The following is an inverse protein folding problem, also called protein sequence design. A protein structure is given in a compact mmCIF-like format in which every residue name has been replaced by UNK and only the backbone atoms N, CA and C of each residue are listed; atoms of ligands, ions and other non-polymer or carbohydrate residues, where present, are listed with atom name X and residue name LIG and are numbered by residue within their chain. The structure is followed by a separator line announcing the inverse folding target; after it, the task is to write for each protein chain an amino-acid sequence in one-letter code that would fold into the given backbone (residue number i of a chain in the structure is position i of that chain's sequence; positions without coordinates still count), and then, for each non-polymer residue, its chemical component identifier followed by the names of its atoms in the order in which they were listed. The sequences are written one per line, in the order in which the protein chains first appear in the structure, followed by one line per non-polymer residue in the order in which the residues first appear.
data_IF_320890794733
#
_entry.id   IF_320890794733
#
_cell.length_a   1.000
_cell.length_b   1.000
_cell.length_c   1.000
_cell.angle_alpha   90.00
_cell.angle_beta   90.00
_cell.angle_gamma   90.00
#
_symmetry.space_group_name_H-M   'P 1'
#
loop_
_entity.id
_entity.type
_entity.pdbx_description
1 polymer ?
#
# COMPACT_ATOMS: atom_id res chain seq x y z
N UNK A 1 -17.35 38.19 19.83
CA UNK A 1 -16.29 37.77 19.29
C UNK A 1 -16.09 36.73 18.20
N UNK A 2 -16.66 36.80 17.27
CA UNK A 2 -17.03 35.92 16.29
C UNK A 2 -15.86 35.14 15.93
N UNK A 3 -15.36 34.13 15.78
CA UNK A 3 -14.45 33.27 15.21
C UNK A 3 -14.21 33.10 13.98
N UNK A 4 -14.01 34.05 13.04
CA UNK A 4 -13.60 34.15 11.80
C UNK A 4 -12.53 32.61 11.50
N UNK A 5 -13.06 31.47 10.83
CA UNK A 5 -12.36 30.49 10.50
C UNK A 5 -11.53 30.54 9.55
N UNK A 6 -10.46 30.98 9.20
CA UNK A 6 -10.05 31.21 8.21
C UNK A 6 -9.36 29.64 7.57
N UNK A 7 -10.52 30.09 6.26
CA UNK A 7 -10.71 28.84 5.78
C UNK A 7 -9.06 29.78 4.37
N UNK A 8 -8.07 28.61 4.61
CA UNK A 8 -7.00 29.11 3.67
C UNK A 8 -7.20 28.67 2.54
N UNK A 9 -7.42 29.42 1.39
CA UNK A 9 -7.24 28.84 -0.10
C UNK A 9 -6.96 28.03 -0.46
N UNK A 10 -7.55 27.07 -0.68
CA UNK A 10 -7.02 25.57 -1.11
C UNK A 10 -5.55 26.32 -2.53
N UNK A 11 -3.93 25.97 -2.29
CA UNK A 11 -3.37 26.18 -3.23
C UNK A 11 -3.40 25.07 -4.39
N UNK A 12 -4.12 25.14 -5.50
CA UNK A 12 -4.05 24.26 -6.49
C UNK A 12 -2.92 24.76 -6.96
N UNK A 13 -2.23 24.45 -7.31
CA UNK A 13 -1.41 24.44 -8.69
C UNK A 13 -1.56 25.34 -9.95
N UNK A 14 -1.74 26.39 -10.36
CA UNK A 14 -2.62 26.83 -11.29
C UNK A 14 -2.65 26.22 -12.75
N UNK A 15 -1.49 25.95 -13.02
CA UNK A 15 -1.02 25.27 -14.36
C UNK A 15 -0.92 23.78 -14.08
N UNK A 16 -1.60 23.29 -12.98
CA UNK A 16 -1.45 21.74 -13.12
C UNK A 16 -2.10 20.89 -14.10
N UNK A 17 -1.37 19.87 -14.66
CA UNK A 17 -1.51 19.45 -15.45
C UNK A 17 -1.85 17.60 -14.66
N UNK A 18 -0.67 17.18 -14.34
CA UNK A 18 -0.70 15.50 -13.67
C UNK A 18 0.18 15.19 -13.12
N UNK A 19 -0.26 14.36 -11.91
CA UNK A 19 1.11 14.10 -10.92
C UNK A 19 1.49 13.02 -11.61
N UNK A 20 3.05 12.75 -11.25
CA UNK A 20 3.92 11.99 -11.49
C UNK A 20 4.59 11.09 -11.03
N UNK A 21 4.08 9.53 -10.48
CA UNK A 21 4.25 8.46 -9.93
C UNK A 21 6.19 7.93 -10.40
N UNK A 22 6.33 7.89 -9.54
CA UNK A 22 8.04 7.27 -9.96
C UNK A 22 7.90 5.73 -9.78
N UNK A 23 8.67 4.98 -10.23
CA UNK A 23 8.35 3.83 -10.29
C UNK A 23 10.39 3.25 -10.43
N UNK A 24 11.41 3.29 -10.02
CA UNK A 24 12.64 2.92 -9.97
C UNK A 24 12.78 1.47 -10.15
N UNK A 25 13.20 0.85 -11.58
CA UNK A 25 13.41 -0.52 -11.77
C UNK A 25 14.40 -1.32 -11.30
N UNK A 26 15.43 -0.73 -10.21
CA UNK A 26 16.36 -1.27 -9.63
C UNK A 26 16.00 -1.96 -7.91
N UNK A 27 14.55 -1.05 -7.66
CA UNK A 27 13.62 -1.34 -6.88
C UNK A 27 12.56 -2.38 -6.93
N UNK A 28 12.10 -1.84 -7.69
CA UNK A 28 10.54 -2.56 -8.50
C UNK A 28 11.15 -3.45 -9.79
N UNK A 29 9.99 -4.37 -10.13
CA UNK A 29 9.99 -4.83 -11.27
C UNK A 29 8.91 -4.48 -12.63
N UNK A 30 8.91 -3.22 -13.17
CA UNK A 30 8.32 -3.03 -14.19
C UNK A 30 8.22 -3.93 -15.24
N UNK A 31 8.99 -4.49 -15.13
CA UNK A 31 8.67 -5.76 -16.64
C UNK A 31 7.38 -6.54 -16.41
N UNK A 32 7.48 -6.72 -14.73
CA UNK A 32 6.25 -7.36 -14.46
C UNK A 32 4.80 -6.55 -13.95
N UNK A 33 4.61 -5.46 -14.29
CA UNK A 33 3.55 -4.22 -14.68
C UNK A 33 3.11 -4.26 -15.67
N UNK A 34 4.40 -4.43 -16.54
CA UNK A 34 3.71 -4.13 -18.36
C UNK A 34 3.01 -5.25 -18.77
N UNK A 35 3.73 -6.56 -18.46
CA UNK A 35 3.11 -7.50 -18.27
C UNK A 35 1.18 -7.72 -18.08
N UNK A 36 1.06 -7.10 -17.19
CA UNK A 36 -0.35 -6.66 -16.65
C UNK A 36 -1.05 -5.46 -17.42
N UNK A 37 -0.89 -5.15 -18.88
CA UNK A 37 -0.67 -3.81 -19.24
C UNK A 37 -1.49 -2.59 -18.53
N UNK A 38 -1.22 -2.48 -16.69
CA UNK A 38 -1.49 -1.36 -16.39
C UNK A 38 -1.05 -1.12 -14.68
N UNK A 39 -1.77 -0.33 -13.83
CA UNK A 39 -2.01 -0.66 -12.43
C UNK A 39 -3.06 -0.50 -12.08
N UNK A 40 -3.84 -1.22 -11.44
CA UNK A 40 -4.71 -0.90 -10.87
C UNK A 40 -4.83 -1.57 -9.37
N UNK A 41 -4.09 -0.80 -8.75
CA UNK A 41 -3.59 -0.73 -6.84
C UNK A 41 -2.99 -0.09 -6.61
N UNK A 42 -2.49 0.39 -5.12
CA UNK A 42 -1.91 1.39 -4.36
C UNK A 42 -0.55 0.95 -4.60
N UNK A 43 -0.10 2.65 -5.46
CA UNK A 43 1.31 3.01 -5.19
C UNK A 43 2.11 3.50 -4.27
N UNK A 44 3.12 2.98 -4.03
CA UNK A 44 3.77 3.74 -2.87
C UNK A 44 4.63 4.96 -2.95
N UNK A 45 4.49 6.21 -2.03
CA UNK A 45 4.76 7.77 -2.31
C UNK A 45 6.39 7.51 -1.46
N UNK A 46 6.76 8.51 -1.65
CA UNK A 46 8.08 8.92 -0.21
C UNK A 46 7.35 9.18 0.83
N UNK A 47 8.20 8.79 1.90
CA UNK A 47 7.75 8.97 2.68
C UNK A 47 8.27 10.64 3.58
N UNK A 48 8.71 11.38 2.84
CA UNK A 48 9.48 12.72 2.66
C UNK A 48 8.10 13.28 3.06
N UNK A 49 8.48 14.17 3.76
CA UNK A 49 7.65 14.90 4.31
C UNK A 49 7.15 16.21 3.22
N UNK A 50 6.10 16.11 2.13
CA UNK A 50 6.34 17.13 1.15
C UNK A 50 5.08 17.53 0.90
N UNK A 51 4.25 18.94 1.05
CA UNK A 51 2.80 19.17 0.43
C UNK A 51 2.00 19.00 -0.30
N UNK A 52 2.84 18.45 -1.34
CA UNK A 52 2.81 17.75 -2.53
C UNK A 52 1.87 16.26 -2.53
N UNK A 53 2.17 15.71 -1.42
CA UNK A 53 1.68 14.05 -1.03
C UNK A 53 0.31 14.85 -0.67
N UNK A 54 -0.07 15.77 0.34
CA UNK A 54 -1.20 16.38 0.84
C UNK A 54 -2.19 17.12 0.34
N UNK A 55 -1.32 17.55 -1.20
CA UNK A 55 -2.37 18.08 -2.28
C UNK A 55 -2.51 17.23 -3.28
N UNK A 56 -2.48 15.64 -3.77
CA UNK A 56 -2.71 14.65 -3.83
C UNK A 56 -4.54 14.51 -4.17
N UNK A 57 -5.42 14.42 -5.15
CA UNK A 57 -6.88 14.25 -4.44
C UNK A 57 -7.10 13.40 -5.56
N UNK A 58 -8.52 12.37 -5.21
CA UNK A 58 -8.97 11.35 -6.22
C UNK A 58 -9.60 12.28 -7.39
N UNK A 59 -9.59 11.40 -8.47
CA UNK A 59 -10.06 12.13 -9.80
C UNK A 59 -8.39 13.09 -10.47
N UNK A 60 -7.51 13.35 -9.60
CA UNK A 60 -6.11 14.26 -10.47
C UNK A 60 -5.98 12.96 -11.13
N UNK A 61 -5.22 13.93 -12.63
CA UNK A 61 -4.72 13.41 -13.51
C UNK A 61 -2.91 12.74 -12.79
N UNK A 62 -2.90 11.62 -13.72
CA UNK A 62 -1.71 10.68 -12.86
C UNK A 62 -0.68 10.25 -14.13
N UNK A 63 0.44 10.59 -13.79
CA UNK A 63 1.64 9.81 -15.00
C UNK A 63 2.33 8.74 -14.53
N UNK A 64 2.58 7.76 -15.15
CA UNK A 64 3.47 6.71 -14.70
C UNK A 64 5.07 7.06 -15.30
N UNK A 65 5.79 7.11 -14.30
CA UNK A 65 7.20 7.02 -15.23
C UNK A 65 8.23 6.10 -14.19
N UNK A 66 8.99 5.60 -15.11
CA UNK A 66 9.93 4.47 -14.98
C UNK A 66 11.45 5.43 -15.17
N UNK A 67 11.66 5.66 -13.83
CA UNK A 67 13.33 6.20 -13.61
C UNK A 67 14.76 5.14 -14.24
N UNK A 68 15.80 5.72 -14.73
CA UNK A 68 16.64 4.78 -14.88
C UNK A 68 17.29 3.71 -14.06
N UNK A 69 18.24 2.77 -14.35
CA UNK A 69 18.71 1.98 -13.48
C UNK A 69 18.29 0.25 -13.95
N UNK A 70 17.72 0.28 -15.25
CA UNK A 70 17.31 -1.42 -15.65
C UNK A 70 17.94 -1.04 -17.32
N UNK A 71 18.44 -2.29 -17.50
CA UNK A 71 19.16 -2.25 -18.39
C UNK A 71 17.70 -3.26 -19.40
N UNK A 72 16.65 -3.75 -19.12
CA UNK A 72 15.61 -4.00 -20.02
C UNK A 72 14.58 -3.95 -20.53
N UNK A 73 14.63 -2.29 -19.22
CA UNK A 73 13.38 -1.78 -19.22
C UNK A 73 13.92 -0.20 -19.70
N UNK A 74 13.27 1.02 -20.90
CA UNK A 74 13.89 1.94 -20.84
C UNK A 74 13.07 3.09 -20.33
N UNK A 75 14.03 3.80 -19.45
CA UNK A 75 13.67 5.33 -18.74
C UNK A 75 12.35 5.85 -19.65
N UNK A 76 11.83 6.63 -19.15
CA UNK A 76 10.65 7.39 -19.91
C UNK A 76 9.23 7.22 -18.86
N UNK A 77 8.36 7.90 -19.70
CA UNK A 77 6.78 7.86 -19.28
C UNK A 77 5.93 6.52 -20.19
N UNK A 78 5.37 5.95 -19.24
CA UNK A 78 4.75 4.59 -19.73
C UNK A 78 3.43 4.47 -19.86
N UNK A 79 2.86 5.32 -19.04
CA UNK A 79 1.34 5.40 -19.06
C UNK A 79 0.70 6.61 -18.45
N UNK A 80 -0.54 6.83 -18.49
CA UNK A 80 -0.98 7.23 -17.61
C UNK A 80 -2.67 7.47 -17.05
N UNK A 81 -3.35 8.07 -16.22
CA UNK A 81 -4.79 7.76 -15.60
C UNK A 81 -5.13 8.61 -14.82
N UNK A 82 -5.75 7.99 -13.74
CA UNK A 82 -6.28 8.73 -12.46
C UNK A 82 -5.76 8.33 -11.32
N UNK A 83 -5.46 9.02 -10.18
CA UNK A 83 -5.66 8.90 -8.77
C UNK A 83 -7.09 8.57 -8.63
N UNK A 84 -6.91 7.07 -8.08
CA UNK A 84 -8.15 6.57 -7.49
C UNK A 84 -8.86 5.94 -6.28
N UNK A 85 -8.23 6.77 -5.41
CA UNK A 85 -8.54 6.84 -4.01
C UNK A 85 -7.32 7.95 -2.88
N UNK A 86 -7.92 8.66 -2.43
CA UNK A 86 -6.55 9.76 -1.87
C UNK A 86 -5.29 9.06 -0.91
N UNK A 87 -4.35 9.93 -0.46
CA UNK A 87 -3.65 9.19 0.26
C UNK A 87 -3.78 8.86 1.57
N UNK A 88 -3.36 7.39 1.42
CA UNK A 88 -3.45 6.44 2.91
C UNK A 88 -2.26 6.33 3.47
N UNK A 89 -2.02 6.77 4.72
CA UNK A 89 -0.89 6.59 5.48
C UNK A 89 -0.99 5.43 6.59
N UNK A 90 0.51 5.24 7.17
CA UNK A 90 0.67 4.06 8.34
C UNK A 90 0.18 2.35 7.64
N UNK A 91 0.32 2.07 6.80
CA UNK A 91 0.15 1.12 6.12
C UNK A 91 1.70 0.66 5.68
N UNK A 92 1.87 -0.64 6.32
CA UNK A 92 3.22 -0.78 5.85
C UNK A 92 3.54 -1.64 4.62
N UNK A 93 4.38 -1.52 3.31
CA UNK A 93 4.73 -2.25 2.40
C UNK A 93 5.12 -3.83 2.72
N UNK A 94 4.83 -4.31 1.58
CA UNK A 94 5.36 -6.23 1.69
C UNK A 94 6.74 -5.72 1.12
N UNK A 95 7.70 -6.34 1.99
CA UNK A 95 8.74 -5.92 1.43
C UNK A 95 9.00 -7.31 0.35
N UNK A 96 8.61 -8.09 0.48
CA UNK A 96 8.75 -8.95 -0.82
C UNK A 96 8.58 -8.75 -1.86
N UNK A 97 7.32 -7.88 -2.20
CA UNK A 97 7.21 -7.13 -3.76
C UNK A 97 7.54 -6.18 -4.18
N UNK A 98 9.29 -6.14 -3.32
CA UNK A 98 10.10 -4.96 -3.28
C UNK A 98 11.56 -5.69 -3.48
N UNK A 99 12.09 -5.51 -5.19
CA UNK A 99 13.79 -5.68 -5.37
C UNK A 99 14.59 -5.33 -3.61
N UNK A 100 13.91 -4.25 -2.74
CA UNK A 100 15.01 -3.86 -1.81
C UNK A 100 13.88 -3.77 -0.72
N UNK A 101 14.23 -5.04 0.18
CA UNK A 101 13.41 -5.12 1.73
C UNK A 101 13.35 -4.20 2.52
N UNK A 102 14.90 -3.67 2.35
CA UNK A 102 14.80 -2.30 3.31
C UNK A 102 14.00 -0.95 3.06
N UNK A 103 14.30 -0.74 1.98
CA UNK A 103 13.64 0.48 1.52
C UNK A 103 11.95 0.03 1.69
N UNK A 104 11.71 -0.92 1.27
CA UNK A 104 9.77 -1.15 1.77
C UNK A 104 9.90 -1.32 2.98
N UNK A 105 10.42 -2.03 4.02
CA UNK A 105 9.99 -0.97 5.70
C UNK A 105 9.74 0.46 6.27
N UNK A 106 10.56 1.15 4.87
CA UNK A 106 10.36 2.18 5.31
C UNK A 106 8.93 2.96 5.08
N UNK A 107 8.54 2.41 3.51
CA UNK A 107 7.09 2.57 2.98
C UNK A 107 6.10 2.74 3.83
N UNK A 108 5.21 3.87 4.29
CA UNK A 108 3.90 4.02 4.83
C UNK A 108 2.96 4.80 4.15
N UNK A 109 3.16 5.37 3.18
CA UNK A 109 2.25 6.35 2.29
C UNK A 109 2.01 5.91 1.14
N UNK A 110 0.67 5.75 0.97
CA UNK A 110 0.35 4.86 -0.24
C UNK A 110 -0.65 5.61 -1.16
N UNK A 111 -1.13 5.80 -2.77
CA UNK A 111 -2.00 6.29 -3.32
C UNK A 111 -2.73 5.30 -4.33
N UNK A 112 -4.26 5.47 -4.76
CA UNK A 112 -4.66 4.39 -5.01
C UNK A 112 -4.83 5.19 -6.31
N UNK A 113 -4.23 4.27 -7.39
CA UNK A 113 -4.10 4.78 -8.70
C UNK A 113 -4.51 3.98 -9.63
N UNK A 114 -5.21 4.06 -10.85
CA UNK A 114 -5.34 3.89 -12.33
C UNK A 114 -4.93 4.14 -13.48
N UNK A 115 -3.84 3.32 -13.92
CA UNK A 115 -2.91 3.44 -14.95
C UNK A 115 -3.30 2.71 -15.62
N UNK A 116 -3.40 3.15 -17.33
CA UNK A 116 -3.05 2.39 -18.60
C UNK A 116 -2.04 2.57 -18.75
N UNK A 117 -1.25 1.21 -19.13
CA UNK A 117 0.29 1.87 -19.93
C UNK A 117 0.05 1.63 -21.15
N UNK A 118 0.48 2.78 -21.89
CA UNK A 118 0.51 2.93 -23.48
C UNK A 118 1.96 1.76 -24.01
N UNK A 119 1.37 1.23 -25.41
CA UNK A 119 1.78 0.22 -26.16
C UNK A 119 3.40 0.55 -26.41
N UNK A 120 4.00 1.69 -26.69
CA UNK A 120 4.65 2.69 -26.83
C UNK A 120 5.30 3.83 -25.86
N UNK A 121 6.06 3.30 -24.72
CA UNK A 121 6.18 4.22 -24.13
C UNK A 121 6.84 5.71 -24.82
N UNK A 122 6.95 6.67 -24.12
CA UNK A 122 7.69 8.03 -24.22
C UNK A 122 8.82 7.80 -23.97
N UNK A 123 10.15 7.45 -24.31
CA UNK A 123 11.80 7.62 -23.76
C UNK A 123 11.73 8.58 -23.70
N UNK A 124 12.88 8.79 -22.24
CA UNK A 124 13.51 9.47 -21.57
C UNK A 124 14.90 10.74 -22.66
N UNK A 125 14.83 9.68 -23.97
CA UNK A 125 15.72 10.85 -24.94
C UNK A 125 14.49 11.62 -26.09
N UNK A 126 13.24 10.99 -26.42
CA UNK A 126 12.25 11.32 -26.41
C UNK A 126 11.50 12.78 -25.75
N UNK A 127 11.69 12.91 -24.63
CA UNK A 127 11.40 13.50 -23.77
C UNK A 127 12.00 14.58 -23.73
N UNK A 128 13.83 14.09 -24.20
CA UNK A 128 15.21 15.69 -23.62
C UNK A 128 14.87 16.35 -24.98
N UNK A 129 14.56 15.85 -26.25
CA UNK A 129 14.22 16.63 -27.37
C UNK A 129 12.99 16.99 -27.28
N UNK A 130 11.66 17.20 -27.16
CA UNK A 130 10.86 18.45 -27.12
C UNK A 130 11.03 19.04 -26.14
N UNK A 131 10.76 20.22 -26.81
CA UNK A 131 10.95 21.58 -26.01
C UNK A 131 10.50 22.32 -24.36
N UNK A 132 9.24 21.50 -24.53
CA UNK A 132 8.45 21.74 -23.16
C UNK A 132 8.83 20.14 -22.26
N UNK A 133 8.96 19.49 -22.84
CA UNK A 133 8.92 18.63 -21.95
C UNK A 133 10.60 18.32 -21.15
N UNK A 134 11.11 18.87 -21.78
CA UNK A 134 13.10 19.15 -21.42
C UNK A 134 12.95 19.86 -20.17
N UNK A 135 12.24 20.62 -19.75
CA UNK A 135 12.00 21.62 -18.43
C UNK A 135 11.23 20.90 -17.54
N UNK A 136 10.84 19.46 -18.35
CA UNK A 136 9.66 19.13 -16.92
C UNK A 136 10.55 18.64 -15.61
N UNK A 137 9.94 18.89 -14.85
CA UNK A 137 10.47 18.28 -13.40
C UNK A 137 10.78 17.15 -13.33
N UNK A 138 10.34 15.87 -14.44
CA UNK A 138 10.93 14.45 -14.12
C UNK A 138 12.13 14.23 -15.30
N UNK A 139 12.11 15.71 -15.77
CA UNK A 139 13.31 14.80 -16.38
C UNK A 139 14.57 16.20 -16.71
N UNK A 140 14.18 17.62 -16.19
CA UNK A 140 15.61 18.24 -15.57
C UNK A 140 15.94 18.01 -13.81
N UNK A 141 14.72 17.94 -12.95
CA UNK A 141 15.18 17.41 -12.04
C UNK A 141 14.70 15.68 -11.27
N UNK A 142 15.15 15.03 -11.63
CA UNK A 142 14.35 13.63 -11.62
C UNK A 142 14.61 13.19 -9.94
N UNK A 143 15.01 13.97 -9.10
CA UNK A 143 15.38 13.91 -7.55
C UNK A 143 14.20 14.13 -7.14
N UNK A 144 13.29 14.88 -7.68
CA UNK A 144 11.96 15.74 -7.08
C UNK A 144 10.78 14.40 -7.09
N UNK A 145 10.40 14.20 -5.65
CA UNK A 145 8.96 13.28 -5.66
C UNK A 145 8.56 13.50 -4.61
N UNK A 146 7.04 13.70 -4.60
CA UNK A 146 6.55 13.51 -6.22
C UNK A 146 6.59 14.82 -7.06
N UNK A 147 6.55 14.61 -8.29
CA UNK A 147 6.51 15.57 -8.97
C UNK A 147 5.38 15.93 -9.81
N UNK A 148 5.22 16.24 -10.53
CA UNK A 148 4.12 17.03 -11.71
C UNK A 148 4.68 17.54 -12.88
N UNK A 149 3.67 17.65 -13.58
CA UNK A 149 3.44 18.02 -15.35
C UNK A 149 2.68 19.32 -14.91
N UNK A 150 2.70 20.21 -15.68
CA UNK A 150 2.13 21.04 -15.87
C UNK A 150 0.70 20.62 -16.62
N UNK A 151 -0.27 21.42 -17.22
CA UNK A 151 -1.09 21.34 -18.70
C UNK A 151 -0.45 21.38 -19.56
N UNK A 152 0.93 22.24 -20.28
CA UNK A 152 1.53 22.35 -21.24
C UNK A 152 2.26 21.02 -21.42
N UNK A 153 2.73 20.62 -19.79
CA UNK A 153 4.04 19.55 -20.78
C UNK A 153 3.20 18.17 -20.50
N UNK A 154 1.48 17.93 -19.57
CA UNK A 154 0.88 17.16 -19.80
C UNK A 154 -0.20 16.80 -21.83
N UNK A 155 0.22 17.95 -22.45
CA UNK A 155 -0.31 18.17 -23.56
C UNK A 155 0.71 17.76 -24.38
N UNK A 156 1.92 17.96 -24.36
CA UNK A 156 3.28 17.77 -25.07
C UNK A 156 3.24 16.27 -24.72
N UNK A 157 3.45 15.80 -23.60
CA UNK A 157 3.69 13.99 -23.84
C UNK A 157 2.37 13.50 -24.78
N UNK A 158 1.30 13.83 -24.06
CA UNK A 158 0.26 12.96 -25.00
C UNK A 158 0.73 13.17 -26.62
N UNK A 159 0.81 14.02 -26.82
CA UNK A 159 1.13 14.23 -27.88
C UNK A 159 2.36 13.34 -28.60
N UNK A 160 3.59 13.13 -28.10
CA UNK A 160 4.30 12.49 -28.55
C UNK A 160 4.17 10.87 -28.14
N UNK A 161 3.36 10.83 -27.19
CA UNK A 161 2.57 9.52 -26.98
C UNK A 161 1.44 8.94 -28.01
N UNK A 162 1.23 9.78 -29.05
CA UNK A 162 0.23 9.97 -29.95
C UNK A 162 -1.20 9.93 -29.48
N UNK A 163 -1.47 10.26 -28.19
CA UNK A 163 -2.68 10.29 -27.54
C UNK A 163 -3.35 11.85 -27.51
N UNK A 164 -4.73 12.30 -27.88
CA UNK A 164 -5.35 13.41 -27.49
C UNK A 164 -5.80 13.80 -26.52
N UNK A 165 -5.70 12.36 -25.44
CA UNK A 165 -6.37 12.75 -24.34
C UNK A 165 -5.80 12.05 -23.44
N UNK A 166 -5.54 11.69 -21.85
CA UNK A 166 -5.49 10.91 -20.80
C UNK A 166 -6.20 9.41 -21.04
N UNK A 167 -7.52 9.56 -21.77
CA UNK A 167 -8.40 8.26 -21.71
C UNK A 167 -9.02 8.11 -23.24
N UNK A 168 -8.06 8.20 -24.05
CA UNK A 168 -8.64 7.86 -25.62
C UNK A 168 -9.71 6.27 -25.80
N UNK A 169 -10.59 6.46 -25.08
CA UNK A 169 -11.81 6.20 -25.75
C UNK A 169 -11.74 4.94 -24.66
N UNK A 170 -11.04 4.62 -23.98
CA UNK A 170 -10.16 3.21 -22.45
C UNK A 170 -11.00 4.15 -21.13
N UNK A 171 -12.23 3.46 -20.66
CA UNK A 171 -12.74 4.08 -19.54
C UNK A 171 -11.38 4.40 -18.39
N UNK A 172 -11.47 5.14 -17.62
CA UNK A 172 -10.34 5.42 -16.32
C UNK A 172 -10.61 3.89 -15.53
N UNK A 173 -9.44 3.26 -15.87
CA UNK A 173 -9.09 2.02 -14.64
C UNK A 173 -9.44 2.52 -13.25
N UNK A 174 -10.36 2.08 -12.64
CA UNK A 174 -10.65 2.66 -11.41
C UNK A 174 -10.52 1.16 -10.44
N UNK A 175 -9.48 1.43 -9.40
CA UNK A 175 -9.56 0.21 -7.95
C UNK A 175 -11.07 0.60 -7.79
N UNK A 176 -11.74 -1.09 -7.95
CA UNK A 176 -12.57 -1.64 -7.11
C UNK A 176 -13.08 -0.73 -5.70
N UNK A 177 -12.20 -0.88 -5.05
CA UNK A 177 -12.15 -0.30 -3.55
C UNK A 177 -11.70 1.22 -3.34
N UNK A 178 -11.69 2.18 -2.06
CA UNK A 178 -11.04 2.93 -1.47
C UNK A 178 -10.07 2.14 -0.67
N UNK A 179 -9.10 2.86 -0.31
CA UNK A 179 -7.99 2.28 0.76
C UNK A 179 -8.63 1.94 2.07
N UNK A 180 -9.86 2.91 2.95
CA UNK A 180 -10.45 2.54 3.76
C UNK A 180 -11.42 1.54 3.74
N UNK A 181 -11.88 0.96 2.85
CA UNK A 181 -12.75 0.07 2.96
C UNK A 181 -11.85 -1.01 2.14
N UNK A 182 -10.16 -0.96 1.63
CA UNK A 182 -9.60 -2.30 1.24
C UNK A 182 -9.46 -2.76 2.79
N UNK A 183 -8.59 -1.75 3.60
CA UNK A 183 -8.42 -2.05 4.82
C UNK A 183 -9.40 -2.85 5.70
N UNK A 184 -10.43 -2.24 5.96
CA UNK A 184 -12.04 -2.65 6.29
C UNK A 184 -11.69 -3.67 6.17
N UNK A 185 -12.07 -4.38 4.56
CA UNK A 185 -12.52 -5.27 3.93
C UNK A 185 -11.57 -6.63 4.17
N UNK A 186 -10.10 -5.91 4.29
CA UNK A 186 -8.78 -7.18 4.86
C UNK A 186 -9.50 -7.70 6.23
N UNK A 187 -9.36 -6.92 7.07
CA UNK A 187 -9.59 -6.86 7.96
C UNK A 187 -10.97 -7.66 8.94
N UNK A 188 -11.49 -7.13 8.29
CA UNK A 188 -13.23 -8.36 7.85
C UNK A 188 -12.74 -9.47 7.96
N UNK A 189 -12.20 -9.33 6.68
CA UNK A 189 -11.92 -11.14 5.94
C UNK A 189 -10.82 -11.84 7.03
N UNK A 190 -10.12 -10.66 7.38
CA UNK A 190 -9.20 -12.28 8.67
C UNK A 190 -9.38 -12.35 9.57
N UNK A 191 -10.23 -11.48 10.19
CA UNK A 191 -11.93 -12.10 11.44
C UNK A 191 -12.47 -13.12 10.77
N UNK A 192 -12.94 -13.08 9.45
CA UNK A 192 -13.43 -14.41 9.22
C UNK A 192 -13.06 -15.60 9.29
N UNK A 193 -11.89 -15.60 9.17
CA UNK A 193 -10.58 -16.70 8.56
C UNK A 193 -10.68 -17.27 10.01
N UNK A 194 -9.70 -16.25 11.12
CA UNK A 194 -9.47 -16.26 12.55
C UNK A 194 -10.65 -17.32 13.07
N UNK A 195 -11.75 -16.67 13.08
CA UNK A 195 -13.31 -17.50 13.70
C UNK A 195 -13.22 -18.78 12.94
N UNK A 196 -13.34 -18.84 12.09
CA UNK A 196 -13.21 -20.23 10.83
C UNK A 196 -12.19 -21.17 11.21
N UNK A 197 -10.82 -20.56 11.27
CA UNK A 197 -9.80 -21.58 11.51
C UNK A 197 -9.92 -21.97 13.19
N UNK A 198 -10.17 -21.28 14.48
CA UNK A 198 -10.47 -21.60 15.68
C UNK A 198 -11.60 -22.62 16.10
N UNK A 199 -12.45 -22.30 15.43
CA UNK A 199 -13.90 -23.41 15.35
C UNK A 199 -13.71 -24.45 14.96
N UNK A 200 -12.84 -25.02 13.73
CA UNK A 200 -11.61 -25.92 13.37
C UNK A 200 -10.89 -26.27 14.14
N UNK A 201 -10.76 -26.07 15.05
CA UNK A 201 -9.90 -26.79 16.22
C UNK A 201 -10.62 -26.65 17.54
N UNK A 202 -11.84 -26.03 17.36
CA UNK A 202 -12.95 -26.46 18.66
C UNK A 202 -12.84 -25.78 19.75
N UNK A 203 -12.19 -24.29 19.55
CA UNK A 203 -12.71 -23.08 20.42
C UNK A 203 -14.09 -22.59 19.44
N UNK A 204 -14.89 -22.57 20.69
CA UNK A 204 -15.79 -21.08 20.74
C UNK A 204 -15.70 -19.63 21.13
N UNK A 205 -16.39 -18.60 20.18
CA UNK A 205 -16.00 -17.35 20.31
C UNK A 205 -16.46 -16.92 21.71
N UNK A 206 -16.25 -16.19 22.24
CA UNK A 206 -16.55 -15.95 23.93
C UNK A 206 -16.89 -13.84 23.68
N UNK A 207 -16.02 -13.84 23.06
CA UNK A 207 -16.41 -12.19 23.08
C UNK A 207 -15.57 -11.70 21.26
N UNK A 208 -16.04 -10.97 20.54
CA UNK A 208 -15.10 -10.07 19.46
C UNK A 208 -15.19 -8.94 20.19
N UNK A 209 -14.19 -8.26 20.70
CA UNK A 209 -13.16 -6.91 21.56
C UNK A 209 -12.81 -6.27 20.43
N UNK A 210 -12.99 -6.26 19.38
CA UNK A 210 -12.16 -5.38 17.90
C UNK A 210 -12.20 -3.90 18.26
N UNK A 211 -13.24 -3.28 18.63
CA UNK A 211 -14.02 -2.00 19.44
C UNK A 211 -13.72 -1.59 20.64
N UNK A 212 -13.29 -2.45 21.37
CA UNK A 212 -12.70 -2.27 22.86
C UNK A 212 -11.15 -1.89 22.96
N UNK A 213 -11.17 -0.33 23.43
CA UNK A 213 -10.01 0.42 23.27
C UNK A 213 -9.00 -0.60 24.29
N UNK A 214 -7.98 -0.40 24.03
CA UNK A 214 -6.75 -0.77 25.28
C UNK A 214 -6.75 -2.41 25.72
N UNK A 215 -7.38 -3.16 25.19
CA UNK A 215 -6.87 -4.66 25.44
C UNK A 215 -5.94 -5.64 24.74
N UNK A 216 -5.99 -4.78 23.56
CA UNK A 216 -4.30 -5.65 22.86
C UNK A 216 -4.86 -7.08 22.45
N UNK A 217 -6.33 -7.19 22.06
CA UNK A 217 -6.47 -8.56 21.40
C UNK A 217 -7.67 -7.95 20.98
N UNK A 218 -8.24 -8.94 19.70
CA UNK A 218 -9.40 -9.02 18.70
C UNK A 218 -10.27 -9.95 19.54
N UNK A 219 -9.95 -11.13 19.68
CA UNK A 219 -10.82 -12.49 19.76
C UNK A 219 -10.88 -12.66 21.25
N UNK A 220 -11.50 -13.38 22.02
CA UNK A 220 -11.24 -14.00 23.26
C UNK A 220 -12.39 -15.53 22.75
N UNK A 221 -11.41 -16.33 23.09
CA UNK A 221 -12.00 -17.62 22.60
C UNK A 221 -11.88 -19.00 23.57
N UNK A 222 -13.00 -19.95 23.92
CA UNK A 222 -12.60 -20.47 25.11
C UNK A 222 -12.84 -22.08 24.08
N UNK A 223 -12.22 -23.18 24.59
CA UNK A 223 -12.36 -24.56 24.58
C UNK A 223 -12.27 -25.34 25.50
N UNK A 224 -12.86 -26.66 25.79
CA UNK A 224 -13.03 -27.26 26.74
C UNK A 224 -12.58 -28.86 25.73
N UNK A 225 -11.84 -29.46 26.00
CA UNK A 225 -11.17 -30.56 25.76
C UNK A 225 -10.36 -31.65 26.49
N UNK A 226 -10.87 -32.74 26.94
CA UNK A 226 -10.54 -33.85 28.23
C UNK A 226 -10.59 -32.85 29.49
N UNK A 227 -12.32 -32.52 29.65
CA UNK A 227 -12.36 -31.81 30.93
C UNK A 227 -12.13 -30.64 31.06
N UNK A 228 -10.51 -29.99 30.86
CA UNK A 228 -9.86 -28.88 30.86
C UNK A 228 -10.55 -28.02 29.70
N UNK A 229 -10.76 -27.03 30.38
CA UNK A 229 -11.06 -25.55 30.19
C UNK A 229 -9.77 -24.94 29.23
N UNK A 230 -9.71 -24.65 28.49
CA UNK A 230 -8.66 -23.25 27.61
C UNK A 230 -9.23 -21.97 27.35
N UNK A 231 -8.48 -21.32 28.02
CA UNK A 231 -9.29 -19.25 27.26
C UNK A 231 -7.91 -19.05 26.32
N UNK A 232 -8.22 -18.40 25.72
CA UNK A 232 -7.21 -17.75 24.73
C UNK A 232 -7.69 -16.70 24.42
N UNK A 233 -6.59 -15.60 24.01
CA UNK A 233 -7.12 -14.19 23.56
C UNK A 233 -6.26 -13.80 22.30
N UNK A 234 -6.54 -13.69 21.35
CA UNK A 234 -6.40 -13.48 19.98
C UNK A 234 -6.23 -12.44 18.89
N UNK A 235 -5.10 -11.57 18.85
CA UNK A 235 -4.45 -11.02 17.87
C UNK A 235 -4.95 -11.01 16.57
N UNK A 236 -5.79 -10.35 15.90
CA UNK A 236 -5.66 -10.41 14.14
C UNK A 236 -5.30 -9.71 13.31
N UNK A 237 -3.83 -10.05 12.26
CA UNK A 237 -3.48 -9.29 11.37
C UNK A 237 -3.86 -9.83 10.38
N UNK A 238 -4.02 -9.34 9.27
CA UNK A 238 -4.53 -9.43 7.76
C UNK A 238 -3.75 -8.84 7.32
N UNK A 239 -3.48 -9.23 5.87
CA UNK A 239 -2.38 -9.26 4.75
C UNK A 239 -2.67 -9.80 3.55
N UNK A 240 -2.59 -8.68 2.47
CA UNK A 240 -2.60 -9.00 0.89
C UNK A 240 -1.53 -9.43 0.34
N UNK A 241 -1.77 -10.49 0.12
CA UNK A 241 -0.38 -11.15 -0.92
C UNK A 241 -0.39 -12.40 0.02
N UNK A 242 0.69 -13.35 -0.95
CA UNK A 242 1.42 -14.72 0.03
C UNK A 242 2.24 -14.57 0.45
N UNK A 243 2.30 -15.28 1.57
CA UNK A 243 3.35 -15.77 2.50
C UNK A 243 4.57 -16.38 2.07
N UNK A 244 5.74 -15.77 2.48
CA UNK A 244 7.19 -15.52 2.10
C UNK A 244 7.77 -15.79 3.54
N UNK A 245 9.33 -15.96 2.85
CA UNK A 245 10.11 -16.32 4.17
C UNK A 245 10.52 -14.87 5.19
N UNK A 246 9.81 -14.02 4.96
CA UNK A 246 10.08 -13.08 5.22
C UNK A 246 9.47 -11.71 6.30
N UNK A 247 7.64 -12.92 5.73
CA UNK A 247 6.64 -11.62 6.09
C UNK A 247 6.65 -11.39 7.56
N UNK A 248 6.09 -9.84 7.73
CA UNK A 248 5.86 -9.20 9.69
C UNK A 248 5.06 -8.71 9.57
N UNK A 249 4.64 -8.49 10.71
CA UNK A 249 3.45 -7.72 11.29
C UNK A 249 3.86 -6.80 12.24
N UNK A 250 3.28 -5.56 12.65
CA UNK A 250 3.53 -4.74 13.34
C UNK A 250 2.24 -4.69 14.58
N UNK A 251 2.80 -4.86 15.62
CA UNK A 251 2.20 -4.61 16.93
C UNK A 251 2.14 -3.39 17.80
N UNK A 252 0.83 -3.32 18.10
CA UNK A 252 1.00 -1.84 19.11
C UNK A 252 1.22 -2.36 20.40
N UNK A 253 1.94 -1.46 20.70
CA UNK A 253 2.37 -1.48 22.39
C UNK A 253 1.75 -2.02 23.42
N UNK A 254 0.29 -1.85 23.25
CA UNK A 254 -0.99 -2.55 23.91
C UNK A 254 -0.75 -3.89 23.52
N UNK A 255 -0.73 -4.64 22.48
CA UNK A 255 -0.75 -6.03 21.65
C UNK A 255 0.41 -6.57 22.36
N UNK A 256 1.71 -6.09 22.37
CA UNK A 256 2.86 -6.18 23.05
C UNK A 256 2.51 -6.27 24.62
N UNK A 257 2.03 -5.25 25.35
CA UNK A 257 2.06 -5.38 26.41
C UNK A 257 0.74 -7.06 26.78
N UNK A 258 -0.36 -7.06 26.43
CA UNK A 258 -1.40 -8.03 26.26
C UNK A 258 -0.22 -9.69 26.00
N UNK A 259 0.26 -9.47 25.11
CA UNK A 259 1.27 -10.54 25.00
C UNK A 259 2.16 -11.43 25.69
N UNK A 260 2.86 -10.13 26.93
CA UNK A 260 3.31 -10.34 27.75
C UNK A 260 2.91 -10.90 29.36
N UNK A 261 1.56 -10.32 29.40
CA UNK A 261 0.94 -10.35 30.27
C UNK A 261 -0.41 -11.24 30.53
N UNK A 262 -0.44 -11.68 29.34
CA UNK A 262 -1.73 -13.35 29.20
C UNK A 262 -1.07 -14.32 28.48
N UNK A 263 -1.37 -15.18 29.72
CA UNK A 263 -0.82 -16.29 29.32
C UNK A 263 -1.49 -17.55 27.99
N UNK A 264 -2.70 -16.93 27.37
CA UNK A 264 -2.98 -17.76 26.17
C UNK A 264 -2.84 -16.68 24.84
N UNK A 265 -2.34 -15.64 25.14
CA UNK A 265 -2.36 -14.90 24.23
C UNK A 265 -1.80 -15.29 23.01
N UNK A 266 -2.40 -15.22 21.66
CA UNK A 266 -1.74 -15.32 20.46
C UNK A 266 -1.90 -14.55 19.63
N UNK A 267 -0.93 -14.37 18.45
CA UNK A 267 -0.93 -14.00 17.07
C UNK A 267 -1.72 -14.51 16.30
N UNK A 268 -2.47 -14.18 15.18
CA UNK A 268 -2.52 -14.92 14.09
C UNK A 268 -2.60 -14.01 12.99
N UNK A 269 -1.87 -14.13 12.11
CA UNK A 269 -1.83 -13.64 10.47
C UNK A 269 -2.13 -14.19 9.39
N UNK A 270 -3.04 -14.01 8.56
CA UNK A 270 -4.19 -14.29 7.71
C UNK A 270 -3.89 -13.52 6.56
N UNK A 271 -2.99 -14.36 5.77
CA UNK A 271 -2.28 -13.90 3.96
C UNK A 271 -3.05 -14.63 3.42
N UNK A 272 -3.07 -13.72 2.09
CA UNK A 272 -3.77 -13.89 1.02
C UNK A 272 -5.20 -13.71 1.48
N UNK A 273 -5.40 -13.02 2.45
CA UNK A 273 -6.91 -12.28 3.11
C UNK A 273 -8.04 -12.09 1.67
N UNK A 274 -8.06 -11.54 0.70
CA UNK A 274 -8.56 -11.52 -0.30
C UNK A 274 -8.88 -12.59 -1.17
N UNK A 275 -8.10 -13.82 -1.06
CA UNK A 275 -8.11 -14.98 -1.91
C UNK A 275 -9.22 -16.14 -1.46
N UNK A 276 -10.08 -16.72 -2.40
CA UNK A 276 -10.97 -17.76 -1.92
C UNK A 276 -10.17 -19.04 -0.74
N UNK A 277 -9.11 -18.84 -0.37
CA UNK A 277 -8.52 -19.63 0.31
C UNK A 277 -7.56 -19.12 1.16
N UNK A 278 -7.26 -18.09 2.08
CA UNK A 278 -6.53 -17.42 3.07
C UNK A 278 -5.57 -18.48 4.02
N UNK A 279 -4.32 -18.12 3.92
CA UNK A 279 -3.38 -18.77 4.86
C UNK A 279 -3.37 -18.42 6.16
N UNK A 280 -3.44 -19.36 6.88
CA UNK A 280 -3.30 -19.04 8.24
C UNK A 280 -1.79 -18.91 9.27
N UNK A 281 -1.27 -18.39 9.63
CA UNK A 281 0.00 -18.57 10.47
C UNK A 281 -0.29 -17.97 11.84
N UNK A 282 -0.09 -18.87 12.74
CA UNK A 282 -0.30 -18.61 14.80
C UNK A 282 0.87 -18.74 15.15
N UNK A 283 1.26 -17.43 16.08
CA UNK A 283 2.26 -17.91 17.22
C UNK A 283 1.84 -17.28 18.33
N UNK A 284 2.65 -17.60 19.41
CA UNK A 284 2.64 -17.50 20.91
C UNK A 284 3.32 -16.31 21.41
N UNK A 285 2.66 -15.83 22.19
CA UNK A 285 2.90 -14.06 22.80
C UNK A 285 4.24 -14.33 23.24
N UNK A 286 5.12 -15.55 23.42
CA UNK A 286 6.36 -15.49 23.74
C UNK A 286 7.32 -15.32 22.45
N UNK A 287 6.82 -16.17 21.20
CA UNK A 287 7.28 -16.08 20.20
C UNK A 287 7.51 -14.60 19.55
N UNK A 288 6.04 -14.01 19.46
CA UNK A 288 6.01 -12.97 19.08
C UNK A 288 6.62 -11.75 19.71
N UNK A 289 6.91 -12.00 20.97
CA UNK A 289 7.86 -10.82 21.84
C UNK A 289 9.62 -11.27 21.47
N UNK A 290 9.76 -12.09 21.12
CA UNK A 290 10.91 -12.25 20.76
C UNK A 290 11.18 -12.30 19.21
N UNK A 291 10.45 -12.28 18.35
CA UNK A 291 10.84 -11.62 16.73
C UNK A 291 10.45 -10.09 17.02
N UNK A 292 9.92 -9.64 17.67
CA UNK A 292 10.18 -8.37 18.13
C UNK A 292 10.44 -7.31 18.66
N UNK A 293 12.02 -8.06 18.22
CA UNK A 293 13.38 -7.24 18.73
C UNK A 293 14.25 -6.51 17.54
N UNK A 294 13.51 -4.97 17.45
CA UNK A 294 13.57 -3.97 17.33
C UNK A 294 14.06 -2.85 15.33
N UNK A 295 13.14 -3.00 14.77
CA UNK A 295 12.53 -1.45 14.82
C UNK A 295 11.28 -1.63 14.81
N UNK A 296 10.50 -0.72 15.40
CA UNK A 296 9.02 -0.35 15.64
C UNK A 296 8.22 -1.57 15.31
N UNK A 297 8.13 -1.85 16.73
CA UNK A 297 7.42 -3.35 16.94
C UNK A 297 7.15 -4.41 16.09
N UNK A 298 8.08 -4.98 15.22
CA UNK A 298 7.37 -5.59 14.23
C UNK A 298 7.99 -7.43 14.41
N UNK A 299 6.99 -8.04 14.45
CA UNK A 299 7.04 -9.62 14.09
C UNK A 299 7.57 -10.10 13.08
N UNK A 300 8.52 -10.59 13.07
CA UNK A 300 9.09 -11.85 11.96
C UNK A 300 8.33 -12.80 12.21
N UNK A 301 7.49 -13.51 10.84
CA UNK A 301 7.05 -14.98 11.12
C UNK A 301 7.77 -16.17 10.64
N UNK A 302 8.00 -17.06 11.77
CA UNK A 302 8.41 -18.42 11.31
C UNK A 302 8.57 -18.86 9.99
N UNK A 303 9.70 -19.59 9.47
CA UNK A 303 8.94 -20.37 8.00
C UNK A 303 8.77 -21.90 8.58
N UNK A 304 7.23 -22.21 7.75
CA UNK A 304 6.68 -23.46 7.85
C UNK A 304 7.52 -24.40 7.10
#
# INVERSE_FOLDING_TARGET
MSNESTEQPERRLTDFGAWVIKCNPEFSKPQELLAQGGLDDYWSLTNSPSYRVDEMQEDDPVVFYVGRGSRTVDAGFWGAGMITDGVVRGIEADPDAWADSERAESRTTWLGVGVTFWEVPVTLEQAREDEVLAASEPVAKPQVSPAYLTKAELDALLALAGHESLFDGTAAVRSRHSGSELKAIVEKRAIAAAKKHYKKLGFKLVKDVQSERGLGYDLELKRKEGGVKETILVEVKGKIGKRTSTSSVVLTANELKAAKKEKGWRLLVVSEALEKKPVVTEISGKEARKASKAMAHTVTLPQS
#
